data_IF_216763317778
#
_entry.id   IF_216763317778
#
_cell.length_a   1.000
_cell.length_b   1.000
_cell.length_c   1.000
_cell.angle_alpha   90.00
_cell.angle_beta   90.00
_cell.angle_gamma   90.00
#
_symmetry.space_group_name_H-M   'P 1'
#
loop_
_entity.id
_entity.type
_entity.pdbx_description
1 polymer ?
#
# COMPACT_ATOMS: atom_id res chain seq x y z
N UNK A 1 -17.87 32.65 37.02
CA UNK A 1 -18.03 32.94 35.58
C UNK A 1 -16.62 32.04 35.26
N UNK A 2 -16.89 31.29 34.31
CA UNK A 2 -16.46 30.06 34.37
C UNK A 2 -15.30 30.45 32.66
N UNK A 3 -13.71 30.26 33.62
CA UNK A 3 -12.46 30.51 32.39
C UNK A 3 -12.51 29.51 30.91
N UNK A 4 -13.11 29.94 29.77
CA UNK A 4 -12.91 28.82 28.75
C UNK A 4 -11.25 28.55 28.90
N UNK A 5 -10.88 27.16 28.96
CA UNK A 5 -9.29 27.11 28.55
C UNK A 5 -9.33 26.56 27.48
N UNK A 6 -8.60 27.34 26.60
CA UNK A 6 -8.27 27.07 24.96
C UNK A 6 -8.03 25.31 24.79
N UNK A 7 -8.78 24.56 23.98
CA UNK A 7 -7.96 23.50 22.97
C UNK A 7 -6.77 24.39 22.02
N UNK A 8 -5.33 24.14 22.35
CA UNK A 8 -4.14 24.09 21.84
C UNK A 8 -4.70 22.86 20.89
N UNK A 9 -4.81 23.25 19.77
CA UNK A 9 -4.60 22.33 18.95
C UNK A 9 -3.22 21.65 18.75
N UNK A 10 -2.97 20.24 19.40
CA UNK A 10 -1.70 19.84 18.86
C UNK A 10 -1.42 19.73 17.55
N UNK A 11 0.05 20.12 17.29
CA UNK A 11 0.06 20.19 15.71
C UNK A 11 0.98 19.02 15.29
N UNK A 12 -0.18 18.56 14.67
CA UNK A 12 -0.36 17.10 14.02
C UNK A 12 1.26 17.00 13.88
N UNK A 13 1.97 15.70 14.14
CA UNK A 13 3.71 15.83 13.18
C UNK A 13 3.85 15.86 12.21
N UNK A 14 4.25 16.77 11.43
CA UNK A 14 4.01 16.68 10.21
C UNK A 14 5.04 15.83 9.77
N UNK A 15 4.41 14.44 9.05
CA UNK A 15 4.91 13.54 8.45
C UNK A 15 6.31 13.89 7.46
N UNK A 16 7.70 14.26 8.00
CA UNK A 16 8.54 14.68 6.45
C UNK A 16 8.40 13.26 5.75
N UNK A 17 8.36 13.77 4.63
CA UNK A 17 8.65 12.87 3.50
C UNK A 17 9.70 11.93 3.26
N UNK A 18 10.54 11.74 4.22
CA UNK A 18 12.00 10.97 4.67
C UNK A 18 10.93 9.78 5.00
N UNK A 19 10.28 10.09 5.73
CA UNK A 19 9.52 8.78 7.10
C UNK A 19 8.59 7.83 6.39
N UNK A 20 8.69 7.71 4.78
CA UNK A 20 7.44 7.03 3.94
C UNK A 20 8.87 6.41 3.18
N UNK A 21 8.37 4.92 3.44
CA UNK A 21 9.25 4.34 1.98
C UNK A 21 8.18 3.28 1.58
N UNK A 22 7.73 3.61 0.22
CA UNK A 22 7.24 2.11 -0.49
C UNK A 22 8.23 1.00 -0.24
N UNK A 23 7.46 -0.26 -0.85
CA UNK A 23 7.82 -1.76 -0.70
C UNK A 23 6.55 -2.35 -1.66
N UNK A 24 7.00 -3.61 -2.25
CA UNK A 24 6.65 -4.48 -2.83
C UNK A 24 5.90 -5.42 -2.37
N UNK A 25 4.79 -6.16 -2.39
CA UNK A 25 4.64 -7.63 -1.66
C UNK A 25 4.24 -8.50 -2.88
N UNK A 26 4.72 -9.68 -3.54
CA UNK A 26 4.07 -10.08 -4.15
C UNK A 26 3.02 -11.57 -3.60
N UNK A 27 2.01 -11.32 -4.78
CA UNK A 27 0.71 -11.50 -4.83
C UNK A 27 1.01 -13.60 -5.20
N UNK A 28 1.25 -14.47 -4.29
CA UNK A 28 1.29 -16.04 -4.50
C UNK A 28 0.28 -16.30 -5.95
N UNK A 29 -1.03 -15.67 -6.10
CA UNK A 29 -1.83 -16.12 -7.19
C UNK A 29 -1.40 -15.05 -8.09
N UNK A 30 -1.89 -15.62 -9.61
CA UNK A 30 -1.91 -14.40 -10.30
C UNK A 30 -2.99 -14.08 -10.51
N UNK A 31 -3.53 -12.67 -10.41
CA UNK A 31 -4.83 -12.11 -10.12
C UNK A 31 -4.92 -11.70 -11.70
N UNK A 32 -5.80 -12.05 -12.28
CA UNK A 32 -6.58 -11.96 -13.45
C UNK A 32 -7.31 -11.21 -13.44
N UNK A 33 -8.12 -10.40 -12.31
CA UNK A 33 -9.23 -9.52 -12.05
C UNK A 33 -8.64 -8.30 -10.65
N UNK A 34 -7.92 -7.78 -10.93
CA UNK A 34 -7.28 -6.51 -10.00
C UNK A 34 -8.81 -5.50 -9.66
N UNK A 35 -9.53 -5.51 -9.79
CA UNK A 35 -10.91 -4.52 -9.60
C UNK A 35 -11.91 -5.45 -8.78
N UNK A 36 -11.62 -6.88 -8.04
CA UNK A 36 -12.43 -7.55 -7.45
C UNK A 36 -11.98 -7.20 -5.81
N UNK A 37 -12.92 -7.34 -4.85
CA UNK A 37 -12.47 -6.09 -3.55
C UNK A 37 -11.84 -7.55 -2.50
N UNK A 38 -11.70 -9.11 -3.32
CA UNK A 38 -10.91 -9.89 -2.17
C UNK A 38 -9.53 -9.45 -3.11
N UNK A 39 -9.17 -9.67 -3.65
CA UNK A 39 -7.59 -9.17 -4.50
C UNK A 39 -7.06 -8.21 -3.40
N UNK A 40 -7.97 -7.21 -2.93
CA UNK A 40 -7.25 -6.37 -2.29
C UNK A 40 -6.84 -6.81 -0.82
N UNK A 41 -7.65 -8.18 0.04
CA UNK A 41 -7.26 -8.49 0.87
C UNK A 41 -6.14 -9.73 1.61
N UNK A 42 -5.73 -10.11 0.36
CA UNK A 42 -4.41 -11.64 0.83
C UNK A 42 -3.34 -10.70 1.36
N UNK A 43 -2.73 -9.53 1.09
CA UNK A 43 -1.94 -8.72 2.40
C UNK A 43 -2.53 -9.03 3.61
N UNK A 44 -3.55 -8.98 4.21
CA UNK A 44 -4.24 -9.32 5.65
C UNK A 44 -3.93 -10.53 6.38
N UNK A 45 -2.63 -10.70 6.46
CA UNK A 45 -2.03 -11.58 7.37
C UNK A 45 -1.13 -11.13 8.43
N UNK A 46 -1.52 -11.23 9.62
CA UNK A 46 -0.27 -10.82 11.31
C UNK A 46 0.67 -11.84 10.98
N UNK A 47 -0.10 -13.08 10.92
CA UNK A 47 0.95 -14.36 11.39
C UNK A 47 1.76 -14.43 9.99
N UNK A 48 1.49 -14.59 8.90
CA UNK A 48 2.22 -14.72 7.01
C UNK A 48 3.20 -13.99 7.13
N UNK A 49 4.71 -14.33 7.46
CA UNK A 49 6.00 -13.91 7.31
C UNK A 49 5.92 -13.26 5.13
N UNK A 50 5.91 -12.19 4.72
CA UNK A 50 6.32 -12.19 3.09
C UNK A 50 7.66 -11.81 2.98
N UNK A 51 7.57 -11.71 1.79
CA UNK A 51 9.02 -11.37 1.01
C UNK A 51 8.72 -9.62 0.73
N UNK A 52 9.52 -9.10 1.06
CA UNK A 52 8.92 -7.05 0.76
C UNK A 52 10.62 -6.75 -0.07
N UNK A 53 10.32 -6.43 -1.13
CA UNK A 53 10.76 -5.78 -2.08
C UNK A 53 11.29 -4.51 -1.95
N UNK A 54 12.20 -3.20 -2.59
CA UNK A 54 12.40 -2.14 -2.51
C UNK A 54 12.14 -1.61 -4.26
N UNK A 55 12.05 -2.64 -5.18
CA UNK A 55 11.70 -2.45 -6.46
C UNK A 55 11.15 -3.76 -7.34
N UNK A 56 10.21 -3.39 -8.16
CA UNK A 56 9.44 -4.64 -9.02
C UNK A 56 10.65 -4.75 -10.06
N UNK A 57 11.62 -4.30 -9.97
CA UNK A 57 12.49 -5.59 -11.14
C UNK A 57 13.00 -6.55 -10.05
N UNK A 58 13.79 -6.36 -8.82
CA UNK A 58 14.26 -7.24 -7.94
C UNK A 58 13.57 -8.32 -7.86
N UNK A 59 11.97 -7.65 -7.22
CA UNK A 59 10.74 -8.76 -7.17
C UNK A 59 10.31 -9.58 -8.43
N UNK A 60 10.46 -9.18 -9.76
CA UNK A 60 10.19 -9.78 -10.39
C UNK A 60 11.10 -10.65 -11.11
N UNK A 61 12.39 -10.43 -10.96
CA UNK A 61 13.74 -11.25 -10.81
C UNK A 61 14.20 -12.62 -10.14
N UNK A 62 13.16 -12.28 -8.53
CA UNK A 62 13.88 -13.21 -7.46
C UNK A 62 12.70 -14.03 -7.59
N UNK A 63 11.49 -14.01 -8.06
CA UNK A 63 9.59 -14.59 -7.46
C UNK A 63 9.51 -15.21 -9.15
N UNK A 64 9.64 -14.55 -10.20
CA UNK A 64 9.83 -15.40 -11.21
C UNK A 64 10.77 -16.51 -11.86
N UNK A 65 11.87 -15.78 -11.04
CA UNK A 65 12.94 -17.11 -11.76
C UNK A 65 12.38 -18.52 -10.50
N UNK A 66 12.06 -18.22 -9.73
CA UNK A 66 11.95 -19.39 -8.26
C UNK A 66 11.02 -19.76 -8.39
N UNK A 67 9.92 -19.41 -9.24
CA UNK A 67 8.28 -20.31 -9.11
C UNK A 67 8.15 -20.53 -10.90
N UNK A 68 9.15 -20.34 -11.76
CA UNK A 68 9.73 -20.98 -13.29
C UNK A 68 8.16 -19.82 -13.75
N UNK A 69 7.57 -18.71 -13.39
CA UNK A 69 6.88 -18.07 -14.01
C UNK A 69 7.09 -17.22 -14.63
N UNK A 70 6.23 -16.97 -15.35
CA UNK A 70 6.59 -15.49 -16.98
C UNK A 70 5.88 -14.45 -16.63
N UNK A 71 4.32 -14.46 -15.10
CA UNK A 71 3.89 -13.45 -14.55
C UNK A 71 3.98 -13.27 -13.41
N UNK A 72 3.86 -12.12 -12.45
CA UNK A 72 3.84 -11.71 -11.29
C UNK A 72 2.74 -11.04 -10.80
N UNK A 73 1.98 -10.91 -9.92
CA UNK A 73 1.30 -9.85 -9.10
C UNK A 73 2.03 -9.09 -7.75
N UNK A 74 1.38 -8.33 -7.53
CA UNK A 74 2.20 -7.90 -6.69
C UNK A 74 1.11 -6.34 -6.25
N UNK A 75 0.89 -6.11 -4.23
CA UNK A 75 0.78 -4.98 -3.89
C UNK A 75 1.60 -3.96 -3.60
N UNK A 76 1.48 -2.95 -4.15
CA UNK A 76 2.58 -1.40 -4.19
C UNK A 76 1.87 -1.25 -2.37
N UNK A 77 2.45 -1.17 -1.55
CA UNK A 77 2.09 -0.83 0.19
C UNK A 77 3.32 0.71 0.64
N UNK A 78 2.55 1.48 1.14
CA UNK A 78 3.40 2.25 1.99
C UNK A 78 3.80 1.85 3.10
N UNK A 79 5.24 2.13 3.85
CA UNK A 79 5.13 1.62 5.56
C UNK A 79 5.12 2.91 6.71
N UNK A 80 4.48 2.25 7.26
CA UNK A 80 5.04 3.62 8.42
C UNK A 80 5.96 3.51 8.79
N UNK A 81 6.52 4.59 9.56
CA UNK A 81 7.96 5.02 10.71
C UNK A 81 7.91 3.31 11.30
N UNK A 82 7.23 3.09 12.19
CA UNK A 82 7.30 1.87 12.63
C UNK A 82 7.76 0.39 12.19
N UNK A 83 6.83 0.71 10.60
CA UNK A 83 6.85 -0.84 9.64
C UNK A 83 8.51 -0.87 9.14
N UNK A 84 9.07 0.87 8.97
CA UNK A 84 10.16 0.74 8.68
C UNK A 84 11.35 0.34 9.17
N UNK A 85 11.10 0.93 10.55
CA UNK A 85 12.33 0.46 11.39
C UNK A 85 12.17 -1.25 12.01
N UNK A 86 10.76 -1.97 11.33
CA UNK A 86 11.02 -3.64 11.52
C UNK A 86 11.76 -4.00 10.25
N UNK A 87 11.33 -3.01 9.17
CA UNK A 87 12.03 -3.49 7.92
C UNK A 87 13.35 -3.25 7.76
N UNK A 88 14.03 -2.35 8.39
CA UNK A 88 15.45 -2.38 8.62
C UNK A 88 16.44 -3.11 9.29
N UNK A 89 15.43 -3.79 10.35
CA UNK A 89 15.85 -4.73 11.32
C UNK A 89 15.68 -6.22 10.94
N UNK A 90 15.55 -6.43 9.55
CA UNK A 90 14.84 -7.96 8.69
C UNK A 90 15.85 -8.48 8.43
N UNK A 91 15.64 -9.71 8.07
CA UNK A 91 16.51 -10.45 7.14
C UNK A 91 16.31 -10.15 6.24
N UNK A 92 17.55 -10.38 5.67
CA UNK A 92 17.33 -9.98 4.02
C UNK A 92 17.34 -11.42 3.55
N UNK A 93 17.12 -11.64 2.40
CA UNK A 93 16.66 -13.02 1.85
C UNK A 93 16.98 -12.62 0.11
N UNK A 94 18.14 -13.00 -0.61
CA UNK A 94 18.22 -12.71 -1.92
C UNK A 94 18.53 -10.82 -1.98
N UNK A 95 17.15 -10.57 -2.81
CA UNK A 95 17.29 -9.30 -3.15
C UNK A 95 15.91 -8.46 -2.08
N UNK A 96 15.31 -9.20 -1.39
CA UNK A 96 14.24 -9.00 -0.75
C UNK A 96 14.36 -9.38 1.07
N UNK A 97 13.49 -8.73 1.71
CA UNK A 97 13.24 -8.30 3.23
C UNK A 97 12.05 -9.58 3.84
N UNK A 98 12.33 -10.54 3.90
CA UNK A 98 10.94 -11.62 5.29
C UNK A 98 10.63 -10.60 6.38
N UNK A 99 9.32 -10.63 6.72
CA UNK A 99 8.87 -9.86 7.39
C UNK A 99 7.20 -10.54 7.58
N UNK A 100 6.68 -10.29 8.72
CA UNK A 100 4.95 -11.03 8.73
C UNK A 100 4.58 -8.82 9.53
N UNK A 101 4.19 -8.34 8.25
CA UNK A 101 3.13 -7.12 8.66
C UNK A 101 2.15 -7.35 8.20
N UNK A 102 0.92 -6.97 8.77
CA UNK A 102 -0.36 -6.76 8.63
C UNK A 102 -0.88 -5.34 7.66
N UNK A 103 -1.17 -5.88 6.64
CA UNK A 103 -1.71 -4.37 5.83
C UNK A 103 -3.21 -4.47 5.85
N UNK A 104 -4.62 -3.56 5.95
CA UNK A 104 -5.24 -3.04 5.79
C UNK A 104 -5.99 -2.76 4.20
N UNK A 105 -6.89 -2.61 3.49
CA UNK A 105 -6.98 -2.48 2.14
C UNK A 105 -6.65 -1.37 2.30
N UNK A 106 -6.97 -0.30 2.79
CA UNK A 106 -6.40 1.07 3.04
C UNK A 106 -5.46 1.36 3.25
N UNK A 107 -4.18 0.54 3.12
CA UNK A 107 -3.00 0.86 3.50
C UNK A 107 -2.08 0.54 2.09
N UNK A 108 -2.83 -0.30 1.15
CA UNK A 108 -2.12 -1.42 0.04
C UNK A 108 -2.52 0.26 -1.58
N UNK A 109 -1.32 0.80 -2.02
CA UNK A 109 -2.02 1.83 -2.79
C UNK A 109 -2.09 1.35 -4.06
N UNK A 110 -1.74 0.34 -4.62
CA UNK A 110 -1.88 -0.56 -6.04
C UNK A 110 -1.26 -1.96 -6.20
N UNK A 111 -2.70 -2.67 -7.04
CA UNK A 111 -2.07 -4.17 -7.67
C UNK A 111 -1.20 -3.97 -8.38
N UNK A 112 -0.19 -4.64 -8.59
CA UNK A 112 0.42 -4.53 -9.86
C UNK A 112 0.77 -5.75 -10.78
N UNK A 113 0.48 -6.09 -12.14
CA UNK A 113 0.70 -7.57 -12.83
C UNK A 113 2.34 -7.04 -13.76
N UNK A 114 3.25 -7.68 -13.66
CA UNK A 114 4.04 -7.71 -14.46
C UNK A 114 4.15 -9.40 -15.29
N UNK A 115 4.49 -8.73 -16.43
CA UNK A 115 4.98 -10.08 -17.22
C UNK A 115 5.36 -9.64 -18.31
N UNK A 116 6.61 -10.04 -18.22
CA UNK A 116 7.87 -9.54 -18.94
C UNK A 116 8.20 -8.00 -19.01
N UNK A 117 8.19 -7.30 -20.13
CA UNK A 117 8.21 -6.34 -19.99
C UNK A 117 6.77 -5.48 -20.46
N UNK A 118 6.13 -5.81 -19.67
CA UNK A 118 4.14 -5.45 -19.49
C UNK A 118 4.17 -4.94 -17.92
N UNK A 119 3.84 -4.27 -17.88
CA UNK A 119 3.40 -3.43 -16.49
C UNK A 119 2.44 -2.78 -16.54
N UNK A 120 1.12 -3.63 -15.62
CA UNK A 120 0.07 -3.11 -15.49
C UNK A 120 -0.38 -2.71 -14.14
N UNK A 121 -0.42 -1.65 -14.07
CA UNK A 121 -0.33 -1.03 -12.33
C UNK A 121 -2.34 -0.64 -12.05
N UNK A 122 -3.04 -0.98 -11.60
CA UNK A 122 -4.41 -1.00 -10.66
C UNK A 122 -4.33 -0.01 -9.67
N UNK A 123 -4.87 1.25 -9.53
CA UNK A 123 -4.59 1.97 -8.74
C UNK A 123 -5.95 1.22 -7.62
N UNK A 124 -5.50 1.62 -5.78
CA UNK A 124 -7.16 0.62 -5.00
C UNK A 124 -8.09 1.71 -5.22
N UNK A 125 -9.56 1.17 -5.58
CA UNK A 125 -10.70 1.76 -5.20
C UNK A 125 -10.69 2.65 -4.22
N UNK A 126 -10.44 2.08 -3.10
CA UNK A 126 -10.50 3.07 -1.64
C UNK A 126 -9.90 4.76 -1.48
N UNK A 127 -9.12 4.42 -2.55
CA UNK A 127 -8.50 6.07 -2.29
C UNK A 127 -9.69 7.21 -3.76
N UNK A 128 -10.37 6.31 -4.85
CA UNK A 128 -10.83 6.58 -5.90
C UNK A 128 -12.14 7.41 -5.49
N UNK A 129 -12.75 6.51 -4.27
CA UNK A 129 -13.98 7.32 -3.52
C UNK A 129 -13.67 8.58 -3.21
N UNK A 130 -12.87 8.78 -2.20
CA UNK A 130 -12.40 9.77 -1.80
C UNK A 130 -12.30 11.00 -2.68
N UNK A 131 -11.96 11.49 -3.32
CA UNK A 131 -12.04 12.59 -4.42
C UNK A 131 -13.14 12.81 -5.17
N UNK A 132 -13.91 12.05 -5.14
CA UNK A 132 -15.50 12.53 -5.39
C UNK A 132 -15.87 13.18 -3.97
N UNK A 133 -16.09 12.75 -3.10
CA UNK A 133 -16.67 13.29 -1.90
C UNK A 133 -16.41 14.63 -1.45
N UNK A 134 -15.14 15.49 -2.06
CA UNK A 134 -14.65 16.58 -1.66
C UNK A 134 -15.49 17.45 -2.76
N UNK A 135 -16.06 16.95 -3.73
CA UNK A 135 -16.67 18.34 -4.64
C UNK A 135 -18.56 17.92 -4.58
N UNK A 136 -19.07 17.48 -3.39
CA UNK A 136 -20.10 17.48 -3.39
C UNK A 136 -20.54 18.61 -2.41
N UNK A 137 -20.12 19.82 -3.12
CA UNK A 137 -20.46 21.27 -2.33
C UNK A 137 -21.82 21.26 -2.92
N UNK A 138 -22.79 21.77 -1.92
CA UNK A 138 -24.39 22.28 -2.13
C UNK A 138 -24.30 23.80 -2.47
N UNK A 139 -24.31 23.36 -4.15
CA UNK A 139 -25.04 25.18 -4.66
C UNK A 139 -26.48 25.07 -4.34
N UNK A 140 -26.46 25.88 -2.86
CA UNK A 140 -27.68 26.32 -2.20
C UNK A 140 -27.85 27.66 -3.52
N UNK A 141 -28.60 27.61 -4.48
CA UNK A 141 -29.10 28.62 -5.17
C UNK A 141 -29.78 29.66 -4.53
N UNK A 142 -30.13 30.99 -4.85
CA UNK A 142 -30.57 32.20 -4.18
C UNK A 142 -31.81 31.75 -4.58
N UNK A 143 -33.13 31.64 -4.09
CA UNK A 143 -34.45 31.56 -4.67
C UNK A 143 -34.79 33.42 -4.47
N UNK A 144 -35.33 33.62 -5.33
CA UNK A 144 -35.59 35.41 -5.12
C UNK A 144 -36.30 35.70 -4.48
#
# INVERSE_FOLDING_TARGET
>A
MIQATFFTQRDTPSIKKNDLQTCYIPIVEVMDNMQQVSAWNYARNPLVSRMFYTSTTALFAQEALEAGRTTVSCYKVMLSATQIAMFHKSKSVGEGHLLALNFMPKDILSCIKISGNEYNEVINPFYQTIEFATFASPLIAPCA
#
